data_IF_737934577975
#
_entry.id   IF_737934577975
#
_cell.length_a   1.000
_cell.length_b   1.000
_cell.length_c   1.000
_cell.angle_alpha   90.00
_cell.angle_beta   90.00
_cell.angle_gamma   90.00
#
_symmetry.space_group_name_H-M   'P 1'
#
loop_
_entity.id
_entity.type
_entity.pdbx_description
1 polymer ?
#
# COMPACT_ATOMS: atom_id res chain seq x y z
N UNK A 1 0.17 -9.98 14.70
CA UNK A 1 -0.66 -8.99 13.94
C UNK A 1 0.82 -7.75 14.10
N UNK A 2 0.90 -7.02 12.70
CA UNK A 2 0.84 -6.02 13.06
C UNK A 2 0.20 -4.73 14.10
N UNK A 3 0.93 -4.54 14.64
CA UNK A 3 0.69 -3.03 15.39
C UNK A 3 0.46 -2.15 15.14
N UNK A 4 -0.28 -1.00 14.86
CA UNK A 4 -0.47 0.25 15.00
C UNK A 4 -1.07 1.69 16.05
N UNK A 5 -0.87 2.16 15.52
CA UNK A 5 -1.38 3.40 16.07
C UNK A 5 -2.64 3.16 17.08
N UNK A 6 -3.45 3.31 18.14
CA UNK A 6 -4.67 3.11 18.27
C UNK A 6 -5.72 4.59 17.79
N UNK A 7 -4.85 5.21 18.07
CA UNK A 7 -5.64 6.95 17.53
C UNK A 7 -4.86 7.36 16.07
N UNK A 8 -5.91 7.69 15.26
CA UNK A 8 -5.69 8.18 14.08
C UNK A 8 -5.27 9.48 13.69
N UNK A 9 -3.69 9.70 13.28
CA UNK A 9 -3.36 10.68 13.04
C UNK A 9 -4.00 11.78 12.01
N UNK A 10 -4.57 12.64 12.17
CA UNK A 10 -5.32 13.79 11.21
C UNK A 10 -4.03 14.20 10.30
N UNK A 11 -3.93 14.02 8.88
CA UNK A 11 -3.03 14.50 7.72
C UNK A 11 -3.83 15.55 6.69
N UNK A 12 -2.75 16.63 7.16
CA UNK A 12 -2.87 17.54 6.48
C UNK A 12 -1.73 17.91 5.47
N UNK A 13 -1.70 18.96 4.28
CA UNK A 13 -1.04 18.92 3.80
C UNK A 13 0.36 19.54 3.60
N UNK A 14 0.66 20.10 5.04
CA UNK A 14 1.72 20.64 6.33
C UNK A 14 2.40 19.68 6.70
N UNK A 15 1.56 18.41 7.93
CA UNK A 15 2.22 17.64 8.06
C UNK A 15 2.34 16.22 7.15
N UNK A 16 1.73 15.94 6.61
CA UNK A 16 1.89 14.61 5.29
C UNK A 16 3.54 14.04 5.11
N UNK A 17 4.14 14.81 5.05
CA UNK A 17 5.73 14.59 4.96
C UNK A 17 6.32 14.08 5.38
N UNK A 18 5.81 14.56 6.57
CA UNK A 18 6.43 14.72 8.08
C UNK A 18 6.42 13.31 8.80
N UNK A 19 4.76 12.55 8.68
CA UNK A 19 4.30 11.56 9.25
C UNK A 19 4.79 10.36 8.02
N UNK A 20 5.21 10.47 6.98
CA UNK A 20 5.80 9.89 5.97
C UNK A 20 7.27 9.46 6.34
N UNK A 21 7.84 10.21 6.92
CA UNK A 21 9.42 10.39 7.31
C UNK A 21 9.58 9.69 8.93
N UNK A 22 8.64 9.78 9.72
CA UNK A 22 8.51 9.12 10.61
C UNK A 22 8.20 7.32 10.56
N UNK A 23 7.70 7.16 9.72
CA UNK A 23 7.33 6.32 9.59
C UNK A 23 8.62 5.21 8.78
N UNK A 24 9.52 5.90 8.02
CA UNK A 24 10.43 5.20 7.26
C UNK A 24 11.62 5.09 8.52
N UNK A 25 11.75 6.56 9.72
CA UNK A 25 12.47 6.13 10.45
C UNK A 25 12.56 4.88 11.37
N UNK A 26 11.15 4.57 11.73
CA UNK A 26 10.70 3.29 12.08
C UNK A 26 11.16 1.81 11.15
N UNK A 27 11.10 2.22 9.74
CA UNK A 27 11.65 1.07 9.10
C UNK A 27 13.46 0.79 9.51
N UNK A 28 13.94 2.07 9.16
CA UNK A 28 15.31 2.08 9.21
C UNK A 28 15.78 1.91 10.51
N UNK A 29 14.82 2.20 11.72
CA UNK A 29 15.81 1.86 13.42
C UNK A 29 15.16 0.26 12.95
N UNK A 30 14.61 -0.36 12.68
CA UNK A 30 14.45 -1.89 11.96
C UNK A 30 15.37 -2.48 11.21
N UNK A 31 16.90 -2.08 11.15
CA UNK A 31 17.65 -2.53 10.33
C UNK A 31 17.16 -2.70 9.00
N UNK A 32 16.22 -2.17 8.38
CA UNK A 32 16.00 -2.16 6.89
C UNK A 32 16.83 -1.21 6.21
N UNK A 33 17.21 -1.64 5.20
CA UNK A 33 18.63 -0.93 4.00
C UNK A 33 17.82 0.21 3.52
N UNK A 34 18.24 1.57 3.24
CA UNK A 34 17.62 2.39 2.68
C UNK A 34 17.58 2.94 1.33
N UNK A 35 18.58 1.70 0.75
CA UNK A 35 18.59 1.31 -0.73
C UNK A 35 17.60 -0.29 -1.20
N UNK A 36 16.56 -0.42 -0.37
CA UNK A 36 15.91 -1.47 -0.53
C UNK A 36 14.33 -0.30 -1.23
N UNK A 37 13.89 -1.40 -2.32
CA UNK A 37 12.70 -0.84 -2.60
C UNK A 37 11.21 -0.59 -1.71
N UNK A 38 11.10 0.29 -0.87
CA UNK A 38 10.08 0.28 -0.08
C UNK A 38 8.73 1.05 -0.69
N UNK A 39 7.95 0.47 -0.46
CA UNK A 39 6.50 0.85 -1.10
C UNK A 39 5.33 1.03 -0.41
N UNK A 40 4.97 2.28 -0.19
CA UNK A 40 3.69 2.83 0.91
C UNK A 40 2.27 3.23 -0.31
N UNK A 41 1.03 2.11 0.28
CA UNK A 41 -0.33 2.36 -0.56
C UNK A 41 -0.88 2.94 0.51
N UNK A 42 -1.45 3.86 -0.45
CA UNK A 42 -2.05 5.19 0.08
C UNK A 42 -3.51 5.38 -0.75
N UNK A 43 -4.58 5.55 0.28
CA UNK A 43 -5.67 6.01 -0.18
C UNK A 43 -5.91 7.76 -1.18
N UNK A 44 -7.03 7.64 -1.71
CA UNK A 44 -6.79 8.85 -3.19
C UNK A 44 -7.03 9.79 -2.11
N UNK A 45 -7.93 10.35 -0.70
CA UNK A 45 -7.41 11.77 -0.12
C UNK A 45 -6.01 11.96 0.13
N UNK A 46 -5.63 10.55 0.66
CA UNK A 46 -3.98 11.10 1.01
C UNK A 46 -3.31 11.34 0.09
N UNK A 47 -3.20 10.99 -0.97
CA UNK A 47 -2.31 10.95 -2.37
C UNK A 47 -2.55 12.34 -2.52
N UNK A 48 -4.10 13.27 -2.44
CA UNK A 48 -3.95 14.11 -2.84
C UNK A 48 -3.22 15.67 -2.27
N UNK A 49 -3.40 15.26 -0.70
CA UNK A 49 -2.66 16.07 0.67
C UNK A 49 -1.19 15.97 -0.37
N UNK A 50 -0.38 14.97 -0.46
CA UNK A 50 1.01 14.28 -0.55
C UNK A 50 1.38 15.13 -1.73
N UNK A 51 -0.19 15.39 -2.93
CA UNK A 51 0.02 16.23 -4.11
C UNK A 51 0.51 17.81 -3.86
N UNK A 52 -0.80 18.21 -3.06
CA UNK A 52 -0.62 19.47 -2.32
C UNK A 52 0.51 19.70 -1.70
N UNK A 53 1.33 18.93 -1.08
CA UNK A 53 2.66 19.18 -0.25
C UNK A 53 3.73 19.11 -1.24
N UNK A 54 3.89 18.86 -2.39
CA UNK A 54 4.58 18.79 -3.03
C UNK A 54 4.31 20.19 -4.41
N UNK A 55 3.56 20.37 -4.50
CA UNK A 55 2.88 21.33 -5.20
C UNK A 55 3.98 22.83 -4.19
N UNK A 56 3.94 22.94 -3.02
CA UNK A 56 4.07 24.05 -2.33
C UNK A 56 5.07 24.24 -2.31
N UNK A 57 6.24 23.02 -2.49
CA UNK A 57 7.54 23.03 -2.27
C UNK A 57 8.14 23.66 -3.65
N UNK A 58 8.46 24.42 -3.51
CA UNK A 58 9.40 25.42 -4.72
C UNK A 58 10.63 24.83 -5.36
N UNK A 59 10.78 23.51 -5.96
CA UNK A 59 11.53 22.32 -6.61
C UNK A 59 10.91 22.06 -7.81
N UNK A 60 11.61 21.80 -9.26
CA UNK A 60 11.41 21.30 -10.07
C UNK A 60 10.64 19.75 -9.88
N UNK A 61 9.62 19.72 -9.62
CA UNK A 61 8.88 18.32 -9.81
C UNK A 61 8.05 18.52 -10.96
N UNK A 62 8.65 18.71 -11.63
CA UNK A 62 7.55 18.66 -13.06
C UNK A 62 7.56 16.91 -13.73
N UNK A 63 8.54 16.05 -13.59
CA UNK A 63 7.94 14.84 -13.70
C UNK A 63 7.11 14.36 -12.68
N UNK A 64 6.70 14.83 -11.79
CA UNK A 64 5.92 13.80 -10.85
C UNK A 64 4.34 14.16 -11.63
N UNK A 65 4.82 15.59 -12.01
CA UNK A 65 3.15 15.90 -12.60
C UNK A 65 2.61 15.60 -13.67
N UNK A 66 3.67 15.65 -14.70
CA UNK A 66 2.99 14.52 -15.77
C UNK A 66 2.33 13.08 -16.25
N UNK A 67 3.07 12.46 -15.10
CA UNK A 67 2.32 10.86 -15.73
C UNK A 67 1.09 10.98 -14.21
N UNK A 68 0.28 11.29 -13.61
CA UNK A 68 -0.24 11.50 -12.45
C UNK A 68 0.05 10.19 -11.13
N UNK A 69 1.28 9.49 -11.58
CA UNK A 69 1.86 9.14 -10.46
C UNK A 69 2.62 9.95 -9.48
N UNK A 70 2.42 10.12 -8.45
CA UNK A 70 3.43 10.36 -7.47
C UNK A 70 4.07 9.24 -7.30
N UNK A 71 5.28 9.37 -8.31
CA UNK A 71 6.24 8.54 -8.64
C UNK A 71 7.32 8.33 -7.45
N UNK A 72 7.63 8.60 -6.51
CA UNK A 72 8.88 8.62 -5.42
C UNK A 72 8.58 9.32 -4.59
N UNK A 73 8.88 9.29 -3.36
CA UNK A 73 9.29 10.56 -2.40
C UNK A 73 10.46 9.71 -1.92
N UNK A 74 11.69 10.28 -1.88
CA UNK A 74 12.84 9.82 -1.52
C UNK A 74 13.24 8.40 -2.34
N UNK A 75 13.24 7.50 -1.75
CA UNK A 75 13.36 5.88 -1.75
C UNK A 75 11.94 5.10 -1.73
N UNK A 76 10.66 5.89 -1.45
CA UNK A 76 9.28 5.29 -1.29
C UNK A 76 9.12 5.58 -2.45
N UNK A 77 7.97 4.00 -3.41
CA UNK A 77 7.61 4.07 -4.42
C UNK A 77 5.75 4.34 -3.84
N UNK A 78 5.03 5.08 -4.18
CA UNK A 78 4.01 4.90 -3.68
C UNK A 78 2.98 4.73 -4.45
N UNK A 79 1.76 3.90 -4.18
CA UNK A 79 1.02 3.25 -5.26
C UNK A 79 -0.60 4.08 -4.33
N UNK A 80 -1.30 4.95 -4.76
CA UNK A 80 -3.03 5.03 -4.86
C UNK A 80 -3.68 3.66 -5.01
N UNK A 81 -4.08 3.77 -3.83
CA UNK A 81 -5.39 2.36 -3.93
C UNK A 81 -6.58 2.96 -3.17
N UNK A 82 -8.06 2.17 -3.81
CA UNK A 82 -8.93 2.07 -3.49
C UNK A 82 -9.30 1.15 -2.06
N UNK A 83 -8.75 0.37 -2.42
CA UNK A 83 -8.71 -0.82 -1.27
C UNK A 83 -7.99 -0.91 0.14
N UNK A 84 -7.31 0.47 0.27
CA UNK A 84 -6.40 0.36 1.45
C UNK A 84 -7.31 0.20 2.70
N UNK A 85 -6.77 -0.57 3.31
CA UNK A 85 -7.93 -1.08 5.13
C UNK A 85 -7.97 0.02 5.26
N UNK A 86 -9.20 -0.17 6.17
CA UNK A 86 -9.10 0.47 7.63
C UNK A 86 -9.87 0.14 8.95
N UNK A 87 -9.72 0.96 9.68
CA UNK A 87 -9.85 0.34 11.46
C UNK A 87 -11.18 0.59 11.42
N UNK A 88 -12.15 -0.15 12.67
CA UNK A 88 -13.28 -0.07 13.08
C UNK A 88 -13.92 1.20 13.29
N UNK A 89 -12.99 2.77 13.20
CA UNK A 89 -13.40 3.96 13.31
C UNK A 89 -13.41 4.42 11.61
N UNK A 90 -13.52 3.49 10.55
CA UNK A 90 -13.48 3.69 9.25
C UNK A 90 -12.06 4.89 8.97
N UNK A 91 -10.59 4.72 9.76
CA UNK A 91 -9.74 5.03 9.42
C UNK A 91 -8.64 4.71 8.69
N UNK A 92 -8.03 4.98 7.76
CA UNK A 92 -7.07 4.48 6.74
C UNK A 92 -5.74 3.78 7.32
N UNK A 93 -5.62 3.21 6.99
CA UNK A 93 -4.42 2.01 7.85
C UNK A 93 -3.54 2.18 6.42
N UNK A 94 -2.94 2.82 6.39
CA UNK A 94 -1.33 3.17 5.04
C UNK A 94 -0.21 2.37 5.69
N UNK A 95 -0.20 1.63 4.72
CA UNK A 95 1.17 0.17 4.78
C UNK A 95 2.10 1.20 4.04
N UNK A 96 3.03 1.28 5.11
CA UNK A 96 4.61 1.73 4.52
C UNK A 96 5.48 -0.05 4.61
N UNK A 97 5.96 -1.04 3.70
CA UNK A 97 7.02 -1.96 3.42
C UNK A 97 7.48 -1.72 2.41
N UNK A 98 8.69 -3.10 2.68
CA UNK A 98 9.54 -4.21 1.60
C UNK A 98 9.17 -4.77 1.07
N UNK A 99 9.40 -4.97 -0.37
CA UNK A 99 8.61 -5.76 -1.31
C UNK A 99 9.56 -7.01 -0.36
N UNK A 100 10.01 -7.61 0.15
CA UNK A 100 9.90 -8.74 1.00
C UNK A 100 9.27 -8.98 2.36
N UNK A 101 8.58 -8.21 2.65
CA UNK A 101 7.59 -8.03 4.12
C UNK A 101 6.48 -8.91 3.76
N UNK A 102 5.80 -8.65 2.66
CA UNK A 102 4.55 -9.66 2.31
C UNK A 102 5.33 -10.67 1.59
N UNK A 103 4.88 -12.22 1.27
CA UNK A 103 4.59 -13.16 0.43
C UNK A 103 3.18 -13.37 -0.13
N UNK A 104 3.60 -13.39 -1.38
CA UNK A 104 2.13 -13.69 -2.02
C UNK A 104 2.65 -15.10 -2.89
N UNK A 105 2.09 -16.08 -2.93
CA UNK A 105 2.10 -17.17 -3.41
C UNK A 105 0.85 -17.63 -4.18
N UNK A 106 1.06 -18.16 -5.24
CA UNK A 106 -0.16 -18.82 -6.10
C UNK A 106 0.47 -20.38 -6.28
N UNK A 107 -0.17 -21.35 -5.20
CA UNK A 107 0.87 -22.94 -5.80
C UNK A 107 -0.51 -23.56 -6.87
N UNK A 108 -1.32 -22.91 -7.03
CA UNK A 108 -2.03 -23.59 -8.03
C UNK A 108 -3.36 -23.03 -8.86
N UNK A 109 -3.20 -23.28 -10.25
CA UNK A 109 -4.09 -22.81 -11.01
C UNK A 109 -4.89 -24.33 -11.37
N UNK A 110 -6.08 -24.89 -11.50
CA UNK A 110 -6.44 -25.65 -12.05
C UNK A 110 -8.21 -25.43 -12.82
N UNK A 111 -7.81 -26.02 -14.17
CA UNK A 111 -8.84 -25.24 -15.67
C UNK A 111 -9.39 -26.97 -16.31
N UNK A 112 -10.11 -27.25 -16.08
CA UNK A 112 -10.64 -28.55 -17.07
C UNK A 112 -11.83 -28.24 -17.50
N UNK A 113 -11.93 -29.06 -18.92
CA UNK A 113 -13.57 -29.30 -19.38
C UNK A 113 -14.43 -30.57 -18.36
N UNK A 114 -15.63 -30.08 -18.13
CA UNK A 114 -16.42 -30.83 -18.10
C UNK A 114 -17.52 -30.90 -18.39
N UNK A 115 -18.15 -32.20 -18.69
CA UNK A 115 -19.77 -32.53 -19.45
C UNK A 115 -20.34 -32.92 -18.03
N UNK A 116 -21.21 -31.85 -18.01
CA UNK A 116 -22.85 -32.10 -17.33
C UNK A 116 -23.38 -33.26 -17.13
N UNK A 117 -23.21 -34.48 -16.54
CA UNK A 117 -24.36 -35.53 -16.48
C UNK A 117 -25.46 -35.01 -17.06
N UNK A 118 -26.77 -33.67 -16.69
CA UNK A 118 -27.96 -33.67 -16.67
C UNK A 118 -28.19 -32.76 -17.82
N UNK A 119 -27.19 -32.30 -18.82
CA UNK A 119 -27.13 -31.32 -19.93
C UNK A 119 -26.47 -32.18 -21.07
N UNK A 120 -27.21 -31.91 -22.45
CA UNK A 120 -25.66 -31.52 -23.30
C UNK A 120 -25.38 -30.22 -23.84
N UNK A 121 -24.49 -29.36 -22.92
CA UNK A 121 -23.67 -28.86 -22.95
C UNK A 121 -22.29 -29.40 -22.58
N UNK A 122 -21.43 -28.46 -23.27
CA UNK A 122 -19.97 -28.39 -22.37
C UNK A 122 -19.32 -27.38 -21.40
N UNK A 123 -18.83 -27.49 -20.37
CA UNK A 123 -18.64 -26.53 -19.48
C UNK A 123 -16.96 -26.61 -19.09
N UNK A 124 -16.67 -25.38 -18.74
CA UNK A 124 -15.29 -25.47 -18.02
C UNK A 124 -15.42 -25.14 -16.48
N UNK A 125 -15.02 -25.84 -15.78
CA UNK A 125 -14.82 -25.76 -14.73
C UNK A 125 -13.23 -25.36 -14.19
N UNK A 126 -12.80 -24.31 -13.02
CA UNK A 126 -11.55 -23.91 -12.82
C UNK A 126 -11.55 -23.46 -10.95
N UNK A 127 -10.40 -23.20 -11.01
CA UNK A 127 -10.42 -22.73 -8.96
C UNK A 127 -8.81 -22.55 -9.17
N UNK A 128 -8.72 -21.04 -8.53
CA UNK A 128 -7.29 -20.52 -8.68
C UNK A 128 -7.18 -20.84 -6.84
N UNK A 129 -5.94 -21.28 -6.18
CA UNK A 129 -5.64 -21.11 -4.69
C UNK A 129 -4.24 -19.87 -4.53
N UNK A 130 -4.81 -19.13 -4.29
CA UNK A 130 -3.67 -18.34 -3.69
C UNK A 130 -3.62 -17.44 -1.86
N UNK A 131 -2.56 -17.32 -1.50
CA UNK A 131 -2.59 -16.58 -0.53
C UNK A 131 -1.33 -15.17 -0.13
N UNK A 132 -1.94 -14.86 0.89
CA UNK A 132 -0.63 -13.63 1.17
C UNK A 132 -0.31 -13.60 2.44
N UNK A 133 0.86 -13.46 3.49
CA UNK A 133 1.63 -13.51 4.20
C UNK A 133 2.90 -13.17 4.87
N UNK A 134 2.51 -11.82 5.41
CA UNK A 134 3.61 -11.32 5.94
C UNK A 134 4.27 -12.18 6.92
N UNK A 135 5.74 -11.95 6.25
CA UNK A 135 6.54 -12.74 6.41
C UNK A 135 7.71 -12.16 7.10
N UNK A 136 8.31 -10.74 6.85
CA UNK A 136 9.12 -10.09 7.69
C UNK A 136 8.27 -8.89 8.68
N UNK A 137 7.83 -8.81 9.29
CA UNK A 137 7.37 -7.99 10.34
C UNK A 137 7.67 -6.84 10.55
N UNK A 138 8.55 -7.24 10.94
CA UNK A 138 9.96 -5.84 10.97
C UNK A 138 10.26 -4.63 10.23
N UNK A 139 9.97 -5.32 8.72
CA UNK A 139 9.76 -4.49 7.74
C UNK A 139 8.68 -4.20 7.47
N UNK A 140 7.85 -4.08 7.78
CA UNK A 140 6.45 -3.19 7.79
C UNK A 140 5.99 -2.91 8.41
N UNK A 141 5.51 -0.84 8.03
CA UNK A 141 4.93 -0.14 9.12
C UNK A 141 3.23 -0.06 8.81
N UNK A 142 2.37 0.41 9.73
CA UNK A 142 0.95 0.67 9.39
C UNK A 142 1.36 2.21 10.13
N UNK A 143 0.81 3.21 9.25
CA UNK A 143 0.22 4.15 10.09
C UNK A 143 -1.64 4.33 9.85
N UNK A 144 -1.95 4.30 11.37
CA UNK A 144 -3.52 4.85 11.19
C UNK A 144 -3.38 6.09 10.62
N UNK A 145 -4.11 6.75 10.06
CA UNK A 145 -4.35 8.44 9.14
C UNK A 145 -5.95 7.91 8.84
N UNK A 146 -6.38 9.49 9.70
CA UNK A 146 -7.54 10.39 8.64
C UNK A 146 -7.39 11.61 8.09
N UNK A 147 -8.35 12.34 7.38
CA UNK A 147 -8.76 13.23 6.34
C UNK A 147 -8.14 14.16 7.39
N UNK A 148 -7.52 15.35 7.69
CA UNK A 148 -7.62 16.42 8.33
C UNK A 148 -8.17 17.65 7.33
N UNK A 149 -8.80 18.17 8.27
CA UNK A 149 -9.36 19.89 7.62
C UNK A 149 -8.40 20.59 6.91
#
# INVERSE_FOLDING_TARGET
>A
AVKYAASATAITKDNVLGEIDKALEKLYGNNVRPNGKIMMEVPPWFYMRLKQAYTALDTDNSKMLENGRVGKYGNVIVKMSNNVAVDSSANSLITVHTDKAVAFVNPMTHVEAYRPEKGFSDAVKGFVLYQAKIVRPKELVVLNCKAGA
#
